data_IF_249877714784
#
_entry.id   IF_249877714784
#
_cell.length_a   1.000
_cell.length_b   1.000
_cell.length_c   1.000
_cell.angle_alpha   90.00
_cell.angle_beta   90.00
_cell.angle_gamma   90.00
#
_symmetry.space_group_name_H-M   'P 1'
#
loop_
_entity.id
_entity.type
_entity.pdbx_description
1 polymer ?
#
# COMPACT_ATOMS: atom_id res chain seq x y z
N UNK A 1 37.75 20.78 -24.94
CA UNK A 1 36.70 19.74 -25.31
C UNK A 1 36.28 19.25 -24.06
N UNK A 2 35.76 20.27 -23.26
CA UNK A 2 34.84 20.18 -21.58
C UNK A 2 33.70 19.90 -22.11
N UNK A 3 33.39 17.99 -21.49
CA UNK A 3 32.05 17.62 -21.49
C UNK A 3 31.30 18.47 -20.31
N UNK A 4 30.34 19.29 -20.27
CA UNK A 4 29.57 19.67 -19.11
C UNK A 4 28.59 18.35 -19.16
N UNK A 5 28.94 17.93 -17.63
CA UNK A 5 27.91 17.03 -17.74
C UNK A 5 26.11 17.53 -17.09
N UNK A 6 25.63 17.47 -18.02
CA UNK A 6 24.51 18.12 -17.83
C UNK A 6 23.62 17.33 -16.58
N UNK A 7 23.73 18.60 -15.31
CA UNK A 7 23.13 17.78 -14.42
C UNK A 7 21.67 17.65 -14.33
N UNK A 8 20.81 16.58 -14.17
CA UNK A 8 19.44 16.54 -14.59
C UNK A 8 18.52 17.66 -13.87
N UNK A 9 17.50 17.96 -15.01
CA UNK A 9 16.51 19.09 -13.57
C UNK A 9 15.71 18.62 -12.40
N UNK A 10 15.96 19.52 -11.57
CA UNK A 10 15.62 19.04 -10.10
C UNK A 10 14.33 18.23 -9.83
N UNK A 11 13.38 18.24 -10.61
CA UNK A 11 12.15 17.68 -11.17
C UNK A 11 12.22 16.35 -11.63
N UNK A 12 13.47 16.17 -12.38
CA UNK A 12 13.62 14.18 -12.69
C UNK A 12 14.51 13.75 -11.38
N UNK A 13 15.51 14.58 -10.77
CA UNK A 13 15.87 13.79 -9.86
C UNK A 13 14.84 13.47 -8.44
N UNK A 14 13.79 14.86 -8.33
CA UNK A 14 12.28 14.38 -7.35
C UNK A 14 11.79 12.83 -7.50
N UNK A 15 11.68 13.05 -8.95
CA UNK A 15 10.85 11.45 -9.44
C UNK A 15 11.83 10.35 -9.75
N UNK A 16 12.69 10.39 -10.37
CA UNK A 16 13.39 8.97 -9.75
C UNK A 16 14.33 8.59 -8.30
N UNK A 17 13.98 10.08 -7.20
CA UNK A 17 14.41 9.15 -5.93
C UNK A 17 13.17 8.90 -5.44
N UNK A 18 11.97 9.52 -5.76
CA UNK A 18 10.16 8.56 -5.40
C UNK A 18 10.21 7.19 -6.04
N UNK A 19 10.89 7.03 -6.88
CA UNK A 19 10.65 5.98 -7.68
C UNK A 19 11.67 4.47 -7.11
N UNK A 20 12.78 4.96 -6.35
CA UNK A 20 13.41 4.57 -5.26
C UNK A 20 12.84 4.36 -4.16
N UNK A 21 12.07 4.94 -3.60
CA UNK A 21 11.57 5.33 -2.14
C UNK A 21 10.61 4.14 -1.94
N UNK A 22 9.75 3.40 -2.83
CA UNK A 22 8.50 2.52 -2.52
C UNK A 22 9.68 0.95 -2.55
N UNK A 23 9.41 0.87 -1.54
CA UNK A 23 10.23 -0.21 -0.86
C UNK A 23 10.00 -1.71 -1.88
N UNK A 24 10.60 -2.48 -2.07
CA UNK A 24 10.17 -3.89 -2.51
C UNK A 24 9.70 -4.74 -1.84
N UNK A 25 8.82 -4.26 -1.31
CA UNK A 25 8.48 -4.98 0.05
C UNK A 25 7.25 -6.12 -0.87
N UNK A 26 7.79 -7.51 -0.52
CA UNK A 26 7.24 -8.87 -0.60
C UNK A 26 5.89 -9.08 -0.51
N UNK A 27 4.86 -8.72 -1.11
CA UNK A 27 3.49 -8.98 -0.58
C UNK A 27 3.10 -10.58 0.14
N UNK A 28 2.31 -10.77 0.93
CA UNK A 28 2.38 -11.97 1.36
C UNK A 28 1.11 -12.28 0.75
N UNK A 29 0.33 -13.37 0.33
CA UNK A 29 -0.36 -14.11 -0.19
C UNK A 29 -1.30 -14.56 0.95
N UNK A 30 -2.63 -13.76 1.69
CA UNK A 30 -3.16 -14.65 2.41
C UNK A 30 -3.64 -15.66 2.13
N UNK A 31 -4.42 -16.88 2.63
CA UNK A 31 -5.19 -18.38 2.47
C UNK A 31 -6.44 -17.79 1.42
N UNK A 32 -6.51 -18.42 0.13
CA UNK A 32 -7.47 -18.17 -0.39
C UNK A 32 -8.97 -18.84 -0.56
N UNK A 33 -10.17 -18.31 -0.32
CA UNK A 33 -11.24 -18.94 -0.27
C UNK A 33 -11.66 -19.31 -1.84
N UNK A 34 -12.95 -20.14 -1.99
CA UNK A 34 -13.34 -19.83 -3.32
C UNK A 34 -14.47 -18.60 -3.50
N UNK A 35 -14.42 -18.17 -2.03
CA UNK A 35 -15.18 -16.63 -2.42
C UNK A 35 -14.52 -15.70 -2.67
N UNK A 36 -13.34 -15.62 -1.79
CA UNK A 36 -13.01 -14.39 -1.93
C UNK A 36 -11.77 -14.30 -1.99
N UNK A 37 -11.14 -13.59 -3.53
CA UNK A 37 -9.88 -13.80 -4.21
C UNK A 37 -9.23 -12.39 -4.36
N UNK A 38 -8.07 -12.40 -3.48
CA UNK A 38 -6.65 -11.40 -3.57
C UNK A 38 -5.96 -10.96 -4.40
N UNK A 39 -6.17 -11.97 -5.70
CA UNK A 39 -4.99 -11.84 -6.40
C UNK A 39 -5.50 -10.67 -7.31
N UNK A 40 -6.42 -10.31 -7.75
CA UNK A 40 -6.43 -8.44 -8.10
C UNK A 40 -5.38 -7.14 -7.20
N UNK A 41 -5.96 -7.64 -5.89
CA UNK A 41 -5.45 -6.04 -5.33
C UNK A 41 -3.98 -6.68 -5.38
N UNK A 42 -2.85 -7.74 -5.00
CA UNK A 42 -2.43 -8.15 -4.77
C UNK A 42 -1.15 -7.74 -5.99
N UNK A 43 -1.88 -8.16 -7.21
CA UNK A 43 -1.38 -7.84 -8.85
C UNK A 43 -1.04 -6.46 -8.66
N UNK A 44 -2.01 -5.34 -8.41
CA UNK A 44 -1.98 -4.30 -8.42
C UNK A 44 -1.33 -3.51 -7.86
N UNK A 45 -0.96 -4.19 -6.37
CA UNK A 45 0.22 -3.59 -5.36
C UNK A 45 1.62 -3.82 -5.92
N UNK A 46 1.72 -5.12 -6.22
CA UNK A 46 3.15 -5.36 -7.31
C UNK A 46 3.85 -4.91 -8.31
N UNK A 47 2.49 -4.35 -8.91
CA UNK A 47 2.63 -3.57 -10.48
C UNK A 47 2.94 -1.92 -10.12
N UNK A 48 2.66 -1.30 -8.19
CA UNK A 48 3.44 -0.04 -8.14
C UNK A 48 4.75 -0.29 -8.40
N UNK A 49 5.40 -1.01 -8.35
CA UNK A 49 7.07 -1.01 -8.22
C UNK A 49 7.43 -0.38 -9.86
N UNK A 50 6.46 -1.26 -10.84
CA UNK A 50 7.31 -0.74 -11.79
C UNK A 50 6.05 0.45 -12.87
N UNK A 51 5.31 1.08 -11.68
CA UNK A 51 4.48 2.32 -12.05
C UNK A 51 4.95 2.87 -12.25
N UNK A 52 5.67 4.37 -12.69
CA UNK A 52 6.45 5.32 -12.60
C UNK A 52 5.55 5.96 -11.92
N UNK A 53 6.14 6.83 -10.87
CA UNK A 53 5.04 8.31 -9.78
C UNK A 53 3.98 9.04 -10.46
N UNK A 54 3.97 9.08 -11.70
CA UNK A 54 3.28 10.41 -11.95
C UNK A 54 1.82 9.30 -13.03
N UNK A 55 2.12 8.15 -13.43
CA UNK A 55 1.16 6.79 -13.58
C UNK A 55 0.70 6.28 -12.54
N UNK A 56 1.28 6.56 -11.70
CA UNK A 56 0.66 5.70 -9.62
C UNK A 56 -0.96 5.67 -9.65
N UNK A 57 -1.34 7.03 -9.98
CA UNK A 57 -3.09 7.56 -9.41
C UNK A 57 -4.06 6.61 -9.41
N UNK A 58 -3.79 6.21 -10.98
CA UNK A 58 -5.04 4.99 -11.41
C UNK A 58 -4.69 3.85 -11.08
N UNK A 59 -3.37 2.95 -10.50
CA UNK A 59 -3.20 1.93 -10.18
C UNK A 59 -3.71 1.97 -8.37
N UNK A 60 -3.33 2.91 -8.12
CA UNK A 60 -4.03 3.51 -6.60
C UNK A 60 -5.10 3.31 -6.33
N UNK A 61 -6.48 3.90 -7.05
CA UNK A 61 -7.40 4.27 -7.13
C UNK A 61 -7.94 2.98 -7.17
N UNK A 62 -7.12 2.04 -8.34
CA UNK A 62 -7.88 0.83 -8.77
C UNK A 62 -7.77 -0.25 -7.13
N UNK A 63 -6.63 -0.06 -6.71
CA UNK A 63 -6.29 -0.69 -5.49
C UNK A 63 -7.42 -0.57 -4.43
N UNK A 64 -8.17 0.60 -4.26
CA UNK A 64 -8.48 1.00 -3.50
C UNK A 64 -10.13 0.47 -3.46
N UNK A 65 -10.87 0.47 -4.93
CA UNK A 65 -11.95 -0.02 -5.19
C UNK A 65 -12.00 -1.52 -4.86
N UNK A 66 -10.84 -2.52 -5.63
CA UNK A 66 -10.91 -3.58 -5.09
C UNK A 66 -11.12 -4.20 -4.21
N UNK A 67 -10.13 -3.12 -3.29
CA UNK A 67 -10.00 -3.56 -1.49
C UNK A 67 -11.44 -3.01 -0.98
N UNK A 68 -12.11 -2.20 -1.20
CA UNK A 68 -13.79 -1.90 -1.08
C UNK A 68 -14.47 -3.22 -0.91
N UNK A 69 -14.45 -3.26 -2.67
CA UNK A 69 -15.31 -4.00 -3.06
C UNK A 69 -14.97 -5.59 -2.64
N UNK A 70 -14.04 -6.22 -1.81
CA UNK A 70 -13.82 -7.04 -1.51
C UNK A 70 -14.00 -7.27 0.14
N UNK A 71 -14.65 -6.31 0.64
CA UNK A 71 -15.20 -5.76 1.93
C UNK A 71 -16.26 -5.95 1.80
N UNK A 72 -17.13 -5.81 0.52
CA UNK A 72 -18.40 -6.21 0.61
C UNK A 72 -18.95 -7.30 0.27
N UNK A 73 -17.81 -8.30 -0.10
CA UNK A 73 -18.53 -9.68 -0.53
C UNK A 73 -18.36 -10.12 0.75
N UNK A 74 -19.05 -11.30 0.87
CA UNK A 74 -19.28 -12.63 2.04
C UNK A 74 -18.08 -13.23 2.21
N UNK A 75 -17.84 -12.77 3.52
CA UNK A 75 -16.29 -13.54 4.51
C UNK A 75 -16.70 -15.16 4.55
N UNK A 76 -16.03 -16.28 4.52
CA UNK A 76 -15.78 -17.15 5.09
C UNK A 76 -16.13 -17.07 6.69
N UNK A 77 -16.78 -18.09 7.63
CA UNK A 77 -17.28 -17.23 8.85
C UNK A 77 -15.74 -17.53 9.71
N UNK A 78 -15.20 -18.02 9.56
CA UNK A 78 -13.68 -18.24 10.10
C UNK A 78 -12.73 -17.03 9.92
N UNK A 79 -13.31 -16.28 8.93
CA UNK A 79 -12.58 -15.05 8.64
C UNK A 79 -13.50 -14.00 8.85
N UNK A 80 -15.16 -14.22 8.72
CA UNK A 80 -15.31 -12.89 9.24
C UNK A 80 -15.77 -12.91 10.65
N UNK A 81 -14.64 -12.28 11.53
CA UNK A 81 -14.71 -12.12 12.75
C UNK A 81 -13.79 -10.97 13.24
N UNK A 82 -13.95 -9.96 13.87
CA UNK A 82 -13.61 -8.90 14.73
C UNK A 82 -12.07 -8.48 14.03
N UNK A 83 -11.16 -9.50 14.72
CA UNK A 83 -9.55 -9.04 14.51
C UNK A 83 -9.02 -9.20 13.04
N UNK A 84 -9.65 -9.69 12.13
CA UNK A 84 -9.59 -9.74 11.13
C UNK A 84 -10.61 -9.30 10.10
N UNK A 85 -11.48 -8.86 10.51
CA UNK A 85 -11.90 -7.19 9.93
C UNK A 85 -11.28 -6.52 9.47
N UNK A 86 -11.16 -6.16 11.25
CA UNK A 86 -10.06 -4.84 11.73
C UNK A 86 -8.86 -4.21 10.96
N UNK A 87 -8.29 -5.60 11.19
CA UNK A 87 -6.70 -5.43 9.99
C UNK A 87 -6.71 -5.34 8.25
N UNK A 88 -7.61 -5.67 7.86
CA UNK A 88 -8.78 -5.52 6.27
C UNK A 88 -9.18 -3.98 6.46
N UNK A 89 -9.59 -3.46 7.34
CA UNK A 89 -9.87 -2.12 7.33
C UNK A 89 -9.02 -1.06 7.54
N UNK A 90 -8.21 -1.58 8.13
CA UNK A 90 -7.28 -0.95 8.52
C UNK A 90 -5.84 -0.79 7.22
N UNK A 91 -6.10 -1.92 6.43
CA UNK A 91 -5.44 -1.81 5.03
C UNK A 91 -6.08 -1.04 3.82
N UNK A 92 -7.82 -1.14 4.04
CA UNK A 92 -8.76 -0.16 3.39
C UNK A 92 -8.17 1.52 3.70
N UNK A 93 -8.24 1.79 4.79
CA UNK A 93 -7.85 2.79 5.77
C UNK A 93 -6.26 3.48 4.79
N UNK A 94 -5.48 2.43 4.82
CA UNK A 94 -4.03 2.95 4.10
C UNK A 94 -4.06 3.33 2.67
N UNK A 95 -4.81 2.09 1.90
CA UNK A 95 -5.12 2.26 0.80
C UNK A 95 -5.81 3.63 0.47
N UNK A 96 -7.00 4.15 0.87
CA UNK A 96 -7.68 5.07 0.73
C UNK A 96 -6.55 6.37 0.86
N UNK A 97 -5.60 6.76 1.90
CA UNK A 97 -4.43 7.66 1.75
C UNK A 97 -3.85 7.31 0.91
N UNK A 98 -3.27 6.25 0.04
CA UNK A 98 -2.18 5.91 -1.12
C UNK A 98 -2.98 6.67 -2.09
N UNK A 99 -4.47 6.49 -2.10
CA UNK A 99 -4.80 7.07 -3.29
C UNK A 99 -5.32 8.32 -3.72
N UNK A 100 -4.67 9.17 -2.35
CA UNK A 100 -5.12 10.80 -2.19
C UNK A 100 -4.55 11.57 -3.16
N UNK A 101 -5.31 11.90 -4.37
CA UNK A 101 -4.48 12.78 -5.38
C UNK A 101 -3.46 14.02 -4.62
N UNK A 102 -4.15 14.05 -3.62
CA UNK A 102 -3.41 15.23 -3.23
C UNK A 102 -1.98 15.53 -2.55
N UNK A 103 -1.97 14.26 -1.90
CA UNK A 103 -0.82 13.59 -1.80
C UNK A 103 0.29 13.24 -2.47
N UNK A 104 0.08 12.93 -3.65
CA UNK A 104 0.76 12.81 -5.17
C UNK A 104 1.57 14.23 -5.74
N UNK A 105 0.13 15.17 -5.86
CA UNK A 105 0.70 16.42 -6.59
C UNK A 105 1.19 17.17 -5.41
N UNK A 106 1.52 16.94 -3.69
CA UNK A 106 2.02 17.86 -2.66
C UNK A 106 3.75 17.45 -2.93
N UNK A 107 3.60 16.09 -2.46
CA UNK A 107 4.47 14.98 -2.01
C UNK A 107 4.65 13.87 -2.51
N UNK A 108 5.79 13.68 -3.41
CA UNK A 108 5.73 12.02 -3.96
C UNK A 108 6.32 11.29 -2.81
N UNK A 109 7.42 11.87 -1.98
CA UNK A 109 7.73 11.04 -0.56
C UNK A 109 6.79 11.09 0.40
N UNK A 110 5.50 11.65 0.68
CA UNK A 110 4.25 11.08 0.96
C UNK A 110 3.87 10.47 0.81
N UNK A 111 3.49 10.41 -0.45
CA UNK A 111 2.77 9.09 -1.40
C UNK A 111 3.24 7.88 -1.36
N UNK A 112 5.00 7.44 -1.40
CA UNK A 112 6.12 6.25 -1.53
C UNK A 112 5.65 5.63 0.15
N UNK A 113 5.57 6.73 1.35
CA UNK A 113 5.56 6.39 2.70
C UNK A 113 3.84 5.72 2.89
N UNK A 114 3.37 6.28 2.47
CA UNK A 114 1.80 6.19 2.67
C UNK A 114 1.67 4.51 1.51
N UNK A 115 2.18 4.41 0.66
CA UNK A 115 2.23 3.57 -0.37
C UNK A 115 2.87 2.19 0.29
N UNK A 116 4.13 2.47 1.49
CA UNK A 116 4.90 1.21 2.36
C UNK A 116 3.91 0.76 2.82
N UNK A 117 3.43 2.13 3.80
CA UNK A 117 2.07 1.84 5.06
C UNK A 117 1.05 0.53 4.56
N UNK A 118 0.78 0.95 3.17
CA UNK A 118 -0.47 -0.16 2.52
C UNK A 118 0.19 -1.46 2.41
N UNK A 119 1.10 -1.52 1.75
CA UNK A 119 2.17 -2.89 1.91
C UNK A 119 2.17 -3.39 3.18
N UNK A 120 2.61 -3.00 4.10
CA UNK A 120 2.55 -3.31 5.21
C UNK A 120 1.47 -3.56 6.46
N UNK A 121 0.55 -2.88 6.18
CA UNK A 121 -0.80 -3.34 6.69
C UNK A 121 -1.43 -4.77 5.64
N UNK A 122 -1.37 -4.50 4.77
CA UNK A 122 -1.83 -5.77 3.59
C UNK A 122 -0.76 -6.98 4.61
N UNK A 123 0.13 -6.91 4.56
CA UNK A 123 1.06 -8.32 5.00
C UNK A 123 1.11 -8.91 6.49
N UNK A 124 0.66 -7.31 7.34
CA UNK A 124 -0.28 -7.98 8.73
C UNK A 124 -1.87 -8.49 8.88
N UNK A 125 -2.52 -7.98 7.62
CA UNK A 125 -3.53 -8.66 7.32
C UNK A 125 -3.56 -10.39 7.12
N UNK A 126 -2.46 -10.25 5.70
CA UNK A 126 -2.12 -11.76 5.26
C UNK A 126 -1.96 -12.48 6.35
N UNK A 127 -0.97 -12.01 7.18
CA UNK A 127 -0.20 -12.87 8.68
C UNK A 127 -1.60 -13.51 9.17
N UNK A 128 -2.51 -12.83 9.47
CA UNK A 128 -3.43 -12.82 10.47
C UNK A 128 -4.50 -13.93 10.15
N UNK A 129 -4.72 -14.26 8.84
CA UNK A 129 -5.29 -14.87 7.86
C UNK A 129 -4.51 -16.05 8.11
N UNK A 130 -3.18 -16.86 7.51
CA UNK A 130 -2.47 -17.75 6.92
C UNK A 130 -1.84 -17.82 8.69
N UNK A 131 -2.17 -17.03 9.87
CA UNK A 131 -1.42 -17.85 11.08
C UNK A 131 -3.30 -18.28 11.76
N UNK A 132 -3.14 -19.21 12.01
CA UNK A 132 -3.92 -19.77 13.00
C UNK A 132 -3.66 -19.46 14.13
N UNK A 133 -2.52 -18.88 14.73
CA UNK A 133 -1.90 -18.18 15.77
C UNK A 133 -2.95 -16.47 16.18
N UNK A 134 -3.66 -16.78 17.17
CA UNK A 134 -4.17 -15.94 17.67
C UNK A 134 -3.15 -14.35 17.90
N UNK A 135 -3.41 -13.33 17.25
CA UNK A 135 -2.90 -11.83 17.61
C UNK A 135 -1.35 -11.80 17.92
N UNK A 136 -0.59 -11.66 17.11
CA UNK A 136 0.21 -10.92 16.94
C UNK A 136 -0.09 -9.28 17.36
N UNK A 137 0.39 -8.76 18.97
CA UNK A 137 0.20 -7.40 19.44
C UNK A 137 0.46 -6.43 18.26
N UNK A 138 -0.75 -5.73 18.38
CA UNK A 138 -0.29 -4.24 17.47
C UNK A 138 0.36 -3.73 17.61
N UNK A 139 1.28 -3.15 16.51
CA UNK A 139 2.76 -2.22 16.62
C UNK A 139 2.13 -0.78 16.33
N UNK A 140 2.31 -0.13 17.21
CA UNK A 140 1.14 1.10 17.18
C UNK A 140 2.55 2.70 16.50
N UNK A 141 3.09 1.68 15.96
CA UNK A 141 4.37 2.77 14.98
C UNK A 141 3.92 3.00 14.04
N UNK A 142 2.90 2.16 13.10
CA UNK A 142 2.30 2.70 12.32
C UNK A 142 1.06 3.40 12.34
N UNK A 143 0.66 3.54 13.38
CA UNK A 143 -0.12 4.78 13.83
C UNK A 143 -0.01 6.26 14.46
N UNK A 144 1.02 6.12 14.69
CA UNK A 144 1.75 7.29 14.71
C UNK A 144 1.58 8.59 13.46
N UNK A 145 1.05 9.67 13.92
CA UNK A 145 0.81 10.65 12.94
C UNK A 145 2.21 11.57 12.60
N UNK A 146 2.12 11.70 11.35
CA UNK A 146 3.26 11.89 10.65
C UNK A 146 3.79 13.75 11.81
N UNK A 147 4.53 13.52 12.12
CA UNK A 147 5.28 14.76 12.56
C UNK A 147 5.34 15.79 12.00
N UNK A 148 4.87 16.80 12.52
CA UNK A 148 4.71 18.35 11.56
C UNK A 148 6.55 18.96 12.10
N UNK A 149 7.24 18.32 10.84
CA UNK A 149 9.03 19.19 11.25
C UNK A 149 8.59 20.58 11.58
N UNK A 150 9.16 21.33 12.34
CA UNK A 150 8.56 22.47 12.57
C UNK A 150 9.89 23.27 11.73
#
# INVERSE_FOLDING_TARGET
MGCSQKQPPPSQKKLETADTLIQKTLLKTPASSQDLNWSSVIALMESLHDTPSNQRKITLTNIKEEAVKLNTQPWPKDWDIKPIRARFNVFITHASIAADQRLADADLEKQSLAINKMKASWNNFADQINDDSMLAPFNPTLAQPISKIK
#
